data_IF_219371457289
#
_entry.id   IF_219371457289
#
_cell.length_a   1.000
_cell.length_b   1.000
_cell.length_c   1.000
_cell.angle_alpha   90.00
_cell.angle_beta   90.00
_cell.angle_gamma   90.00
#
_symmetry.space_group_name_H-M   'P 1'
#
loop_
_entity.id
_entity.type
_entity.pdbx_description
1 polymer ?
#
# COMPACT_ATOMS: atom_id res chain seq x y z
N UNK A 1 -12.67 24.99 2.40
CA UNK A 1 -12.72 25.44 3.54
C UNK A 1 -11.73 26.00 3.14
N UNK A 2 -11.33 27.49 2.72
CA UNK A 2 -9.96 28.45 2.36
C UNK A 2 -10.50 30.12 3.89
N UNK A 3 -10.04 29.66 4.98
CA UNK A 3 -9.88 30.96 5.40
C UNK A 3 -9.47 31.81 4.91
N UNK A 4 -9.25 33.37 5.07
CA UNK A 4 -8.83 34.45 4.17
C UNK A 4 -7.37 33.88 4.68
N UNK A 5 -6.58 34.29 3.06
CA UNK A 5 -5.18 34.43 2.80
C UNK A 5 -4.18 35.07 4.22
N UNK A 6 -4.43 33.80 5.32
CA UNK A 6 -3.40 35.11 6.16
C UNK A 6 -2.20 34.84 5.71
N UNK A 7 -1.32 35.55 5.12
CA UNK A 7 0.17 35.83 5.10
C UNK A 7 1.25 35.93 5.86
N UNK A 8 0.73 36.34 6.98
CA UNK A 8 1.49 36.67 8.32
C UNK A 8 1.49 35.74 9.42
N UNK A 9 2.56 35.10 9.39
CA UNK A 9 2.84 34.52 10.79
C UNK A 9 4.22 34.53 11.24
N UNK A 10 3.60 34.42 12.61
CA UNK A 10 5.30 34.16 13.34
C UNK A 10 5.69 33.08 13.40
N UNK A 11 7.30 33.15 13.44
CA UNK A 11 8.52 32.01 13.32
C UNK A 11 9.19 31.79 14.46
N UNK A 12 9.49 30.74 14.80
CA UNK A 12 10.03 30.12 16.19
C UNK A 12 11.14 29.23 16.17
N UNK A 13 12.40 29.33 16.56
CA UNK A 13 13.75 28.67 15.85
C UNK A 13 14.34 28.41 15.27
N UNK A 14 14.52 30.02 14.65
CA UNK A 14 15.01 30.45 13.20
C UNK A 14 16.53 31.97 13.55
N UNK A 15 16.52 31.57 14.86
CA UNK A 15 17.60 32.86 15.15
C UNK A 15 16.90 33.75 15.87
N UNK A 16 17.79 35.15 16.42
CA UNK A 16 17.90 35.87 16.75
C UNK A 16 17.43 37.27 16.14
N UNK A 17 16.19 37.93 16.32
CA UNK A 17 15.42 38.83 15.33
C UNK A 17 14.82 38.52 14.22
N UNK A 18 14.10 37.17 14.49
CA UNK A 18 12.75 36.92 13.36
C UNK A 18 12.19 35.93 14.80
N UNK A 19 12.62 35.41 16.11
CA UNK A 19 11.89 34.64 17.36
C UNK A 19 10.53 35.57 17.29
N UNK A 20 9.71 35.33 17.16
CA UNK A 20 7.83 35.42 17.18
C UNK A 20 7.92 36.81 16.84
N UNK A 21 8.64 36.95 15.31
CA UNK A 21 7.89 38.67 15.01
C UNK A 21 7.39 38.11 13.93
N UNK A 22 6.46 38.43 13.56
CA UNK A 22 5.34 38.52 12.34
C UNK A 22 5.88 38.90 10.86
N UNK A 23 5.86 37.35 10.01
CA UNK A 23 6.96 37.83 8.61
C UNK A 23 5.70 37.79 7.67
N UNK A 24 5.11 38.49 6.78
CA UNK A 24 4.44 39.17 5.97
C UNK A 24 4.85 37.95 4.46
N UNK A 25 4.49 36.57 4.09
CA UNK A 25 4.84 35.93 3.41
C UNK A 25 4.07 36.09 2.26
N UNK A 26 4.55 36.46 0.84
CA UNK A 26 4.20 37.10 -0.68
C UNK A 26 3.42 35.47 -0.89
N UNK A 27 3.25 34.48 -0.75
CA UNK A 27 2.63 33.19 -0.84
C UNK A 27 1.99 32.42 -0.13
N UNK A 28 0.82 31.45 0.02
CA UNK A 28 0.62 30.61 1.24
C UNK A 28 1.10 29.94 1.47
N UNK A 29 1.58 30.19 2.99
CA UNK A 29 2.07 28.69 3.58
C UNK A 29 1.29 27.95 3.59
N UNK A 30 2.09 26.38 2.90
CA UNK A 30 1.45 25.12 3.74
C UNK A 30 1.04 25.28 4.97
N UNK A 31 -0.58 24.89 5.25
CA UNK A 31 -1.31 24.60 7.24
C UNK A 31 -0.23 23.64 7.50
N UNK A 32 0.31 22.76 7.04
CA UNK A 32 1.04 21.25 7.82
C UNK A 32 2.44 22.07 8.35
N UNK A 33 3.07 23.45 7.94
CA UNK A 33 3.98 23.99 8.12
C UNK A 33 3.26 25.02 9.74
N UNK A 34 1.92 25.03 9.62
CA UNK A 34 1.51 26.14 10.50
C UNK A 34 0.96 25.14 11.65
N UNK A 35 1.82 25.44 13.16
CA UNK A 35 0.76 24.83 14.18
C UNK A 35 -0.76 25.22 13.87
N UNK A 36 -1.40 24.72 14.34
CA UNK A 36 -3.58 24.48 14.19
C UNK A 36 -3.47 25.14 15.08
N UNK A 37 -2.84 25.49 16.23
CA UNK A 37 -3.24 25.91 17.60
C UNK A 37 -2.84 27.08 17.93
N UNK A 38 -1.80 27.41 17.60
CA UNK A 38 -0.89 29.26 17.79
C UNK A 38 -0.66 29.65 16.46
N UNK A 39 -0.71 29.46 15.26
CA UNK A 39 -0.26 29.44 14.32
C UNK A 39 1.06 29.95 14.39
N UNK A 40 1.83 29.82 14.96
CA UNK A 40 3.07 29.74 14.79
C UNK A 40 3.73 28.90 13.77
N UNK A 41 4.79 29.33 13.25
CA UNK A 41 5.61 28.33 12.29
C UNK A 41 7.10 28.19 12.88
N UNK A 42 6.78 26.84 13.61
CA UNK A 42 8.12 26.39 14.16
C UNK A 42 9.12 25.36 13.88
N UNK A 43 10.47 25.41 14.14
CA UNK A 43 11.75 24.94 13.80
C UNK A 43 10.58 23.14 13.15
N UNK A 44 10.57 23.25 14.88
CA UNK A 44 9.46 21.24 14.39
C UNK A 44 8.22 21.67 14.67
N UNK A 45 7.38 20.59 13.82
CA UNK A 45 6.03 20.21 14.20
C UNK A 45 5.67 18.76 14.21
N UNK A 46 4.42 18.63 14.75
CA UNK A 46 4.13 17.36 14.92
C UNK A 46 2.91 17.16 14.09
N UNK A 47 2.63 16.26 13.45
CA UNK A 47 1.26 15.77 12.48
C UNK A 47 0.64 14.96 13.66
N UNK A 48 -0.73 15.47 14.15
CA UNK A 48 -1.95 13.96 14.70
C UNK A 48 -2.22 13.09 13.93
N UNK A 49 -2.73 12.19 14.68
CA UNK A 49 -3.30 11.28 13.86
C UNK A 49 -5.13 12.13 13.43
N UNK A 50 -5.49 13.06 14.18
CA UNK A 50 -6.12 13.81 13.35
C UNK A 50 -5.98 14.64 12.43
N UNK A 51 -4.58 14.53 11.96
CA UNK A 51 -4.53 15.70 10.85
C UNK A 51 -4.19 16.92 11.45
N UNK A 52 -4.16 17.61 12.53
CA UNK A 52 -4.00 18.51 12.88
C UNK A 52 -2.28 19.05 13.44
N UNK A 53 -1.49 20.16 12.97
CA UNK A 53 0.07 19.94 12.95
C UNK A 53 0.42 21.14 14.47
N UNK A 54 0.91 20.05 15.18
CA UNK A 54 1.50 20.64 16.68
C UNK A 54 2.69 21.67 16.70
N UNK A 55 3.27 22.74 17.36
CA UNK A 55 4.25 23.23 17.33
C UNK A 55 4.92 22.27 18.70
N UNK A 56 6.51 21.76 19.45
CA UNK A 56 6.58 21.54 20.51
C UNK A 56 5.99 21.93 21.24
N UNK A 57 5.91 22.72 21.43
CA UNK A 57 5.65 23.89 22.78
C UNK A 57 4.11 23.63 22.79
N UNK A 58 3.14 23.37 21.85
CA UNK A 58 1.96 23.12 22.01
C UNK A 58 1.60 21.55 22.45
N UNK A 59 2.63 20.69 21.39
CA UNK A 59 2.29 19.43 22.26
C UNK A 59 2.59 18.72 23.41
N UNK A 60 3.69 19.53 23.71
CA UNK A 60 4.09 19.40 25.39
C UNK A 60 3.01 19.89 26.33
N UNK A 61 2.02 20.72 25.85
CA UNK A 61 1.00 21.29 27.16
C UNK A 61 -0.39 19.79 26.99
N UNK A 62 -0.70 19.92 25.43
CA UNK A 62 -1.52 18.61 25.38
C UNK A 62 -0.92 17.52 25.94
N UNK A 63 0.11 16.99 26.02
CA UNK A 63 0.71 15.43 26.73
C UNK A 63 0.32 15.96 28.14
N UNK A 64 0.99 17.13 28.62
CA UNK A 64 0.87 17.40 30.42
C UNK A 64 -0.81 17.25 30.61
N UNK A 65 -1.82 17.35 29.91
CA UNK A 65 -3.07 17.47 29.95
C UNK A 65 -3.67 16.06 29.80
N UNK A 66 -4.96 15.66 29.39
CA UNK A 66 -5.59 14.95 29.13
C UNK A 66 -5.42 14.04 27.68
N UNK A 67 -4.11 14.47 27.27
CA UNK A 67 -3.19 13.89 25.88
C UNK A 67 -4.41 13.93 24.82
N UNK A 68 -5.73 14.83 24.88
CA UNK A 68 -5.80 15.04 23.66
C UNK A 68 -6.22 16.08 22.71
N UNK A 69 -6.30 16.15 21.85
CA UNK A 69 -6.31 17.08 20.48
C UNK A 69 -7.29 18.28 20.89
N UNK A 70 -6.93 19.87 21.29
CA UNK A 70 -8.08 20.66 21.73
C UNK A 70 -8.40 20.81 20.83
N UNK A 71 -8.73 20.91 19.44
CA UNK A 71 -9.90 20.89 18.52
C UNK A 71 -10.57 19.92 18.18
N UNK A 72 -10.52 18.63 18.34
CA UNK A 72 -11.65 17.56 18.38
C UNK A 72 -11.36 16.80 18.93
N UNK A 73 -10.80 16.66 19.74
CA UNK A 73 -11.11 15.59 21.20
C UNK A 73 -10.48 14.38 21.27
N UNK A 74 -9.75 14.35 19.44
CA UNK A 74 -9.33 13.08 19.14
C UNK A 74 -7.51 13.00 20.39
N UNK A 75 -7.78 11.47 20.71
CA UNK A 75 -6.71 11.05 21.32
C UNK A 75 -5.04 11.64 20.69
N UNK A 76 -4.36 11.56 21.01
CA UNK A 76 -2.49 12.06 20.68
C UNK A 76 -2.13 10.64 21.07
N UNK A 77 -1.40 9.76 19.82
CA UNK A 77 -0.82 8.80 20.39
C UNK A 77 0.43 8.90 21.02
N UNK A 78 1.01 7.95 21.36
CA UNK A 78 2.64 7.81 21.50
C UNK A 78 3.34 8.05 20.69
N UNK A 79 3.40 7.71 19.76
CA UNK A 79 4.10 7.41 18.07
C UNK A 79 4.08 8.41 17.53
N UNK A 80 3.94 9.86 17.61
CA UNK A 80 4.16 11.01 16.76
C UNK A 80 5.21 10.93 15.76
N UNK A 81 4.91 11.42 14.15
CA UNK A 81 5.37 12.19 13.54
C UNK A 81 6.22 13.32 13.31
N UNK A 82 7.71 13.57 13.34
CA UNK A 82 7.80 15.16 13.83
C UNK A 82 8.51 15.22 12.18
N UNK A 83 7.69 16.31 11.83
CA UNK A 83 8.18 17.43 10.31
C UNK A 83 9.19 18.23 11.02
N UNK A 84 10.56 18.33 10.18
CA UNK A 84 10.92 19.49 10.19
C UNK A 84 11.20 20.56 9.25
N UNK A 85 10.83 21.86 9.73
CA UNK A 85 10.99 22.61 8.92
C UNK A 85 12.21 23.80 9.33
N UNK A 86 13.19 23.40 8.42
CA UNK A 86 14.47 23.69 8.56
C UNK A 86 14.50 25.20 8.45
N UNK A 87 15.76 26.42 8.36
CA UNK A 87 16.10 27.09 7.87
C UNK A 87 16.42 27.50 6.48
N UNK A 88 16.93 26.52 5.96
CA UNK A 88 16.97 25.77 4.57
C UNK A 88 15.45 26.21 3.54
N UNK A 89 14.74 25.82 4.11
CA UNK A 89 13.34 25.67 4.07
C UNK A 89 12.45 27.26 3.67
N UNK A 90 12.27 27.78 5.20
CA UNK A 90 12.53 28.79 5.22
C UNK A 90 12.75 30.68 4.67
N UNK A 91 13.97 29.66 4.16
CA UNK A 91 14.92 30.82 3.21
C UNK A 91 14.66 30.64 2.04
N UNK A 92 13.87 29.55 1.49
CA UNK A 92 13.26 29.63 0.11
C UNK A 92 11.88 30.22 0.37
N UNK A 93 11.12 30.96 1.02
CA UNK A 93 9.82 31.68 1.08
C UNK A 93 10.12 33.10 1.09
N UNK A 94 9.39 33.64 -0.20
CA UNK A 94 9.95 35.18 -0.45
C UNK A 94 8.79 36.07 1.08
N UNK A 95 9.76 37.06 1.39
CA UNK A 95 8.83 37.75 2.47
C UNK A 95 8.96 39.35 2.37
N UNK A 96 7.76 40.28 2.79
CA UNK A 96 7.94 41.27 2.66
C UNK A 96 8.69 42.23 3.91
N UNK A 97 9.38 43.20 3.66
CA UNK A 97 9.80 44.20 4.74
C UNK A 97 8.62 44.68 5.92
N UNK A 98 9.05 44.48 7.38
CA UNK A 98 8.01 44.71 8.19
C UNK A 98 7.74 46.27 7.94
N UNK A 99 8.27 47.08 7.09
CA UNK A 99 7.68 48.91 6.52
C UNK A 99 7.11 48.57 5.41
N UNK A 100 6.84 47.55 5.06
CA UNK A 100 5.60 47.42 3.63
C UNK A 100 4.42 48.45 4.09
N UNK A 101 3.91 48.74 4.70
CA UNK A 101 3.04 49.39 5.36
C UNK A 101 3.40 51.12 5.09
N UNK A 102 4.75 51.38 5.32
CA UNK A 102 5.40 52.78 5.00
C UNK A 102 5.79 52.96 3.97
N UNK A 103 5.37 51.68 2.77
CA UNK A 103 6.02 52.09 1.49
C UNK A 103 7.00 51.14 1.22
N UNK A 104 8.25 50.93 1.87
CA UNK A 104 9.34 49.73 1.29
C UNK A 104 8.34 49.08 0.52
N UNK A 105 8.94 48.76 -0.92
CA UNK A 105 8.62 48.12 -1.57
C UNK A 105 9.90 46.21 -1.39
N UNK A 106 10.84 46.60 -0.49
CA UNK A 106 11.71 45.36 -0.79
C UNK A 106 11.57 44.28 -0.22
N UNK A 107 11.44 43.24 -0.90
CA UNK A 107 11.20 41.60 -1.00
C UNK A 107 12.32 40.74 -1.07
N UNK A 108 12.49 39.38 -0.49
CA UNK A 108 13.66 38.96 -0.10
C UNK A 108 13.43 37.61 1.17
N UNK A 109 14.58 36.38 0.73
CA UNK A 109 14.34 35.36 1.80
C UNK A 109 13.99 36.10 3.29
N UNK A 110 13.56 35.79 4.68
CA UNK A 110 13.47 36.24 5.64
C UNK A 110 15.14 36.91 6.07
N UNK A 111 16.19 36.78 6.05
CA UNK A 111 17.35 37.03 6.80
C UNK A 111 17.52 38.25 5.85
N UNK A 112 17.10 37.72 4.02
CA UNK A 112 17.18 39.34 3.74
C UNK A 112 16.71 40.34 4.07
N UNK A 113 15.34 40.33 4.38
CA UNK A 113 14.14 41.15 5.09
C UNK A 113 15.03 41.61 6.66
N UNK A 114 15.33 40.97 6.91
CA UNK A 114 16.19 40.85 8.60
C UNK A 114 17.48 41.98 8.19
N UNK A 115 18.42 41.53 7.64
CA UNK A 115 19.51 42.58 6.97
C UNK A 115 19.16 44.03 6.73
N UNK A 116 17.70 43.67 5.63
CA UNK A 116 17.55 45.37 5.25
C UNK A 116 17.40 45.92 6.16
N UNK A 117 16.28 45.93 6.72
CA UNK A 117 15.10 45.94 8.11
C UNK A 117 16.20 46.84 9.13
N UNK A 118 17.27 46.29 9.43
CA UNK A 118 18.28 46.41 10.24
C UNK A 118 19.26 47.28 9.52
N UNK A 119 19.49 47.42 8.41
CA UNK A 119 20.82 48.05 7.51
C UNK A 119 20.37 48.76 6.87
N UNK A 120 19.65 48.83 6.12
CA UNK A 120 19.38 49.87 4.68
C UNK A 120 17.86 50.51 4.92
N UNK A 121 16.65 49.68 5.57
CA UNK A 121 15.61 50.37 5.40
C UNK A 121 15.19 51.49 5.75
N UNK A 122 14.96 52.57 4.97
CA UNK A 122 14.64 54.43 5.02
C UNK A 122 13.36 54.66 5.15
N UNK A 123 12.37 53.63 5.42
CA UNK A 123 10.79 53.73 5.93
C UNK A 123 10.61 53.44 7.17
N UNK A 124 11.44 53.39 8.15
CA UNK A 124 11.62 53.18 9.46
C UNK A 124 10.99 54.27 10.11
N UNK A 125 10.21 54.13 11.06
CA UNK A 125 9.16 55.77 11.83
C UNK A 125 9.99 55.72 12.63
N UNK A 126 9.95 57.44 12.96
CA UNK A 126 10.71 57.91 14.07
C UNK A 126 9.90 59.11 14.82
N UNK A 127 9.80 59.19 16.34
CA UNK A 127 9.27 60.26 16.45
C UNK A 127 9.77 62.19 16.20
N UNK A 128 9.44 62.70 15.59
CA UNK A 128 9.82 64.23 15.51
C UNK A 128 10.32 64.78 17.10
N UNK A 129 11.44 64.91 17.14
CA UNK A 129 11.44 65.93 18.68
C UNK A 129 10.54 67.08 18.93
N UNK A 130 10.30 67.78 17.92
CA UNK A 130 9.85 69.06 18.05
C UNK A 130 8.28 69.21 18.20
N UNK A 131 7.82 68.23 17.83
CA UNK A 131 6.07 67.70 17.76
C UNK A 131 5.55 66.29 17.86
N UNK A 132 6.51 65.44 18.48
CA UNK A 132 6.39 64.40 18.83
C UNK A 132 5.54 63.60 17.72
N UNK A 133 5.40 63.98 16.21
CA UNK A 133 4.38 63.53 15.48
C UNK A 133 6.03 62.34 14.93
N UNK A 134 4.53 61.01 14.29
CA UNK A 134 5.55 60.20 13.79
C UNK A 134 5.69 60.49 12.57
N UNK A 135 7.24 60.21 11.84
CA UNK A 135 7.73 60.53 10.55
C UNK A 135 8.75 59.70 10.25
N UNK A 136 8.61 59.39 8.75
CA UNK A 136 9.50 58.28 8.03
C UNK A 136 11.22 59.15 8.37
N UNK A 137 12.06 58.19 8.86
CA UNK A 137 13.40 58.51 8.75
C UNK A 137 14.02 59.02 7.71
N UNK A 138 13.60 58.83 6.07
CA UNK A 138 14.09 59.74 5.46
C UNK A 138 13.35 61.58 5.49
N UNK A 139 12.39 61.83 5.73
CA UNK A 139 11.83 62.62 5.63
C UNK A 139 11.78 63.56 6.45
N UNK A 140 12.35 63.15 7.42
CA UNK A 140 12.24 63.90 8.51
C UNK A 140 13.33 65.19 8.83
N UNK A 141 14.09 65.42 7.79
CA UNK A 141 14.64 66.58 7.67
C UNK A 141 13.96 67.38 6.80
N UNK A 142 13.14 67.16 6.19
CA UNK A 142 12.11 67.54 5.31
C UNK A 142 10.80 68.57 6.50
N UNK A 143 10.37 67.42 6.89
CA UNK A 143 9.67 67.92 7.80
C UNK A 143 10.17 68.80 8.89
N UNK A 144 11.13 68.92 9.39
CA UNK A 144 11.48 69.94 10.46
C UNK A 144 11.96 71.22 9.42
N UNK A 145 12.06 71.20 8.16
CA UNK A 145 12.24 72.30 7.09
C UNK A 145 11.30 72.62 7.05
N UNK A 146 9.77 72.43 6.71
CA UNK A 146 8.70 72.92 5.85
C UNK A 146 7.31 72.63 6.61
N UNK A 147 7.12 71.40 7.31
CA UNK A 147 5.64 70.41 7.60
C UNK A 147 5.68 70.35 9.31
N UNK A 148 6.89 70.90 10.27
CA UNK A 148 7.03 71.04 11.62
C UNK A 148 6.12 72.19 11.72
N UNK A 149 4.69 71.92 12.54
CA UNK A 149 3.29 72.46 13.07
C UNK A 149 4.01 73.26 13.90
N UNK A 150 4.79 73.01 15.01
CA UNK A 150 5.97 73.75 16.18
C UNK A 150 6.62 74.31 15.42
N UNK A 151 7.24 74.67 14.55
CA UNK A 151 7.76 75.78 13.49
C UNK A 151 7.01 76.64 12.93
N UNK A 152 5.98 76.44 12.57
CA UNK A 152 4.66 76.69 11.64
C UNK A 152 4.77 78.29 12.73
N UNK A 153 4.13 77.89 13.75
CA UNK A 153 3.59 78.53 15.58
C UNK A 153 4.62 79.29 15.94
N UNK A 154 5.96 79.32 15.85
CA UNK A 154 6.73 80.49 15.74
C UNK A 154 7.28 81.24 15.00
N UNK A 155 7.03 80.73 13.93
CA UNK A 155 7.29 82.18 12.84
C UNK A 155 5.72 82.88 12.29
N UNK A 156 4.76 82.44 12.77
CA UNK A 156 3.77 83.17 12.80
C UNK A 156 3.04 84.08 14.14
N UNK A 157 4.03 83.85 15.28
CA UNK A 157 4.39 84.93 16.31
C UNK A 157 5.46 85.98 16.11
N UNK A 158 6.62 85.58 15.30
CA UNK A 158 7.30 86.64 15.13
C UNK A 158 6.85 87.38 14.16
N UNK A 159 5.66 87.57 13.24
CA UNK A 159 4.98 88.13 12.13
C UNK A 159 4.58 89.26 12.51
N UNK A 160 4.08 89.17 13.85
CA UNK A 160 2.61 90.27 14.25
C UNK A 160 2.99 91.41 14.88
N UNK A 161 3.54 92.43 14.61
CA UNK A 161 3.54 93.92 15.20
C UNK A 161 2.98 94.95 13.81
N UNK A 162 1.60 95.85 14.14
CA UNK A 162 0.66 96.06 13.60
C UNK A 162 1.37 97.75 12.71
N UNK A 163 0.96 98.43 11.87
CA UNK A 163 0.65 99.79 11.17
C UNK A 163 -0.45 99.57 10.18
N UNK A 164 -1.01 100.57 10.34
CA UNK A 164 -2.55 100.85 9.94
C UNK A 164 -2.28 101.58 8.16
N UNK A 165 -3.34 101.64 7.66
CA UNK A 165 -3.72 102.55 6.94
C UNK A 165 -5.07 101.94 6.08
N UNK A 166 -6.28 102.78 5.58
CA UNK A 166 -7.50 102.96 4.26
C UNK A 166 -7.33 102.02 3.33
N UNK A 167 -6.15 101.25 2.87
CA UNK A 167 -5.70 100.60 1.89
C UNK A 167 -6.25 98.86 2.60
N UNK A 168 -6.42 99.00 4.00
CA UNK A 168 -6.79 97.87 4.70
C UNK A 168 -8.17 97.20 4.43
N UNK A 169 -8.80 98.09 4.94
CA UNK A 169 -10.49 97.87 4.16
C UNK A 169 -10.35 97.00 2.78
N UNK A 170 -9.64 97.11 1.83
CA UNK A 170 -10.24 96.49 0.37
C UNK A 170 -9.12 94.90 0.23
N UNK A 171 -8.14 95.28 0.97
CA UNK A 171 -8.03 93.97 0.99
C UNK A 171 -8.42 93.11 2.27
N UNK A 172 -8.90 93.59 3.25
CA UNK A 172 -9.69 92.86 3.88
C UNK A 172 -11.02 92.37 3.27
N UNK A 173 -11.56 92.79 2.64
CA UNK A 173 -12.80 93.12 1.72
C UNK A 173 -12.75 91.42 0.35
N UNK A 174 -11.34 91.78 0.03
CA UNK A 174 -10.97 90.74 -0.84
C UNK A 174 -10.83 89.39 -0.11
N UNK A 175 -9.51 89.49 0.59
CA UNK A 175 -9.35 88.47 1.85
C UNK A 175 -10.74 87.16 2.04
N UNK A 176 -11.64 88.24 2.49
CA UNK A 176 -13.02 87.70 3.09
C UNK A 176 -13.77 86.96 1.95
N UNK A 177 -13.66 87.55 0.79
CA UNK A 177 -14.12 87.26 -0.42
C UNK A 177 -13.33 85.73 -0.99
N UNK A 178 -11.94 85.93 -0.97
CA UNK A 178 -11.47 84.47 -1.46
C UNK A 178 -11.82 83.84 -0.35
N UNK A 179 -11.69 83.65 1.14
CA UNK A 179 -12.35 82.51 2.18
C UNK A 179 -13.71 82.24 1.76
N UNK A 180 -14.66 82.71 1.86
CA UNK A 180 -15.69 82.56 0.97
C UNK A 180 -16.00 81.67 -0.28
N UNK A 181 -14.89 82.27 -1.27
CA UNK A 181 -14.81 81.04 -2.32
C UNK A 181 -14.50 80.05 -2.02
N UNK A 182 -13.14 80.09 -1.29
CA UNK A 182 -12.20 78.61 -0.87
C UNK A 182 -13.71 78.05 0.49
N UNK A 183 -14.13 78.62 1.15
CA UNK A 183 -15.71 77.55 1.61
C UNK A 183 -16.39 77.35 0.72
N UNK A 184 -16.37 77.85 -0.30
CA UNK A 184 -17.66 77.30 -1.09
C UNK A 184 -17.10 76.06 -2.29
N UNK A 185 -16.08 76.16 -2.85
CA UNK A 185 -15.07 75.53 -3.20
C UNK A 185 -14.41 73.93 -2.32
N UNK A 186 -14.26 74.35 -1.05
CA UNK A 186 -14.45 73.35 -0.34
C UNK A 186 -15.26 72.30 0.13
N UNK A 187 -16.67 72.76 0.20
CA UNK A 187 -18.00 72.34 0.28
C UNK A 187 -18.72 71.53 -0.62
N UNK A 188 -17.78 72.10 -1.98
CA UNK A 188 -17.88 71.14 -3.57
C UNK A 188 -17.27 70.26 -3.77
N UNK A 189 -16.02 70.06 -3.36
CA UNK A 189 -14.83 69.10 -2.92
C UNK A 189 -15.49 67.68 -2.11
N UNK A 190 -16.12 68.20 -0.88
CA UNK A 190 -15.89 67.14 -0.40
C UNK A 190 -17.45 66.73 -0.64
N UNK A 191 -18.75 67.28 -1.35
CA UNK A 191 -19.37 66.97 -1.66
C UNK A 191 -19.27 65.88 -3.13
N UNK A 192 -18.06 66.25 -3.92
CA UNK A 192 -17.51 65.49 -5.07
C UNK A 192 -16.92 64.19 -4.50
N UNK A 193 -16.54 64.39 -3.29
CA UNK A 193 -15.29 63.18 -2.28
C UNK A 193 -16.65 62.09 -1.48
N UNK A 194 -17.48 62.77 -1.62
CA UNK A 194 -18.52 61.67 -0.78
C UNK A 194 -19.42 61.22 -1.94
N UNK A 195 -19.23 61.52 -3.20
CA UNK A 195 -19.46 60.88 -4.22
C UNK A 195 -18.74 60.00 -4.84
N UNK A 196 -17.82 59.82 -5.03
CA UNK A 196 -16.65 59.30 -5.37
C UNK A 196 -16.61 57.74 -4.25
N UNK A 197 -16.77 58.46 -3.27
CA UNK A 197 -16.72 56.82 -1.99
C UNK A 197 -17.28 56.21 -2.08
N UNK A 198 -18.89 56.54 -2.26
CA UNK A 198 -20.07 55.74 -2.40
C UNK A 198 -19.90 55.13 -3.63
N UNK A 199 -19.77 55.54 -5.00
CA UNK A 199 -18.87 54.73 -6.00
C UNK A 199 -18.20 53.76 -5.96
N UNK A 200 -17.14 53.86 -5.29
CA UNK A 200 -16.04 52.95 -4.77
C UNK A 200 -16.36 51.75 -3.86
N UNK A 201 -17.41 52.25 -3.07
CA UNK A 201 -18.28 51.27 -2.59
C UNK A 201 -19.31 50.43 -3.04
N UNK A 202 -19.74 50.83 -3.83
CA UNK A 202 -20.80 50.01 -5.00
C UNK A 202 -20.41 49.11 -5.90
N UNK A 203 -19.08 49.65 -6.53
CA UNK A 203 -18.03 48.43 -7.37
C UNK A 203 -17.41 47.85 -6.84
N UNK A 204 -16.73 48.11 -4.75
CA UNK A 204 -16.40 47.29 -4.20
C UNK A 204 -17.16 45.80 -4.19
N UNK A 205 -18.44 46.39 -3.42
CA UNK A 205 -19.64 45.40 -3.40
C UNK A 205 -19.70 44.67 -4.42
N UNK A 206 -20.39 44.98 -5.66
CA UNK A 206 -20.42 44.25 -6.79
C UNK A 206 -19.22 43.44 -6.87
N UNK A 207 -17.82 43.21 -6.78
CA UNK A 207 -16.92 42.99 -7.16
C UNK A 207 -16.71 41.49 -6.20
N UNK A 208 -17.36 42.21 -4.78
CA UNK A 208 -17.23 40.77 -4.05
C UNK A 208 -18.31 39.59 -4.46
N UNK A 209 -19.53 40.49 -4.77
CA UNK A 209 -20.60 39.77 -4.85
C UNK A 209 -20.40 38.52 -6.36
N UNK A 210 -19.34 38.89 -7.30
CA UNK A 210 -19.06 38.22 -8.83
C UNK A 210 -17.92 37.08 -7.88
N UNK A 211 -17.33 37.67 -7.17
CA UNK A 211 -15.82 36.64 -6.74
C UNK A 211 -16.70 36.06 -5.97
N UNK A 212 -17.55 35.88 -4.43
CA UNK A 212 -18.17 35.11 -4.19
C UNK A 212 -19.60 34.45 -4.89
N UNK A 213 -19.78 34.30 -5.98
CA UNK A 213 -20.50 33.42 -7.31
C UNK A 213 -19.42 32.53 -7.75
N UNK A 214 -18.35 33.10 -8.20
CA UNK A 214 -17.31 32.39 -8.68
C UNK A 214 -16.68 31.24 -7.61
N UNK A 215 -15.98 32.06 -6.57
CA UNK A 215 -15.82 30.76 -5.11
C UNK A 215 -17.14 29.57 -5.09
N UNK A 216 -18.03 30.23 -5.05
CA UNK A 216 -19.29 29.06 -4.59
C UNK A 216 -19.37 27.93 -6.09
N UNK A 217 -19.28 28.68 -7.09
CA UNK A 217 -19.04 27.65 -8.76
C UNK A 217 -17.78 26.69 -8.29
N UNK A 218 -16.86 27.10 -8.05
CA UNK A 218 -15.57 26.58 -7.88
C UNK A 218 -15.75 25.46 -6.91
N UNK A 219 -16.03 25.39 -5.42
CA UNK A 219 -16.68 24.59 -4.53
C UNK A 219 -17.66 23.54 -4.87
N UNK A 220 -18.61 24.04 -5.89
CA UNK A 220 -19.34 22.94 -6.05
C UNK A 220 -18.77 22.01 -7.24
N UNK A 221 -18.18 22.44 -7.89
CA UNK A 221 -17.30 21.65 -9.14
C UNK A 221 -16.07 20.70 -8.24
N UNK A 222 -16.12 21.29 -7.14
CA UNK A 222 -14.76 20.07 -6.47
C UNK A 222 -15.31 19.57 -5.94
N UNK A 223 -16.64 19.61 -5.07
CA UNK A 223 -17.81 18.31 -4.46
C UNK A 223 -18.13 17.74 -5.82
N UNK A 224 -18.67 17.69 -6.83
CA UNK A 224 -18.93 17.07 -8.25
C UNK A 224 -17.62 16.04 -8.17
N UNK A 225 -16.79 17.00 -8.26
CA UNK A 225 -15.44 15.89 -8.56
C UNK A 225 -15.14 14.65 -7.39
N UNK A 226 -15.50 14.98 -6.08
CA UNK A 226 -14.97 14.42 -4.84
C UNK A 226 -16.04 13.26 -4.88
N UNK A 227 -17.19 13.67 -5.60
CA UNK A 227 -18.61 12.49 -5.54
C UNK A 227 -17.91 11.70 -6.37
N UNK A 228 -17.50 12.02 -7.59
CA UNK A 228 -17.48 10.93 -8.82
C UNK A 228 -16.22 10.31 -8.48
N UNK A 229 -15.28 10.93 -7.88
CA UNK A 229 -14.03 10.22 -6.95
C UNK A 229 -14.31 8.96 -6.78
N UNK A 230 -14.95 9.31 -5.66
CA UNK A 230 -15.61 8.23 -4.69
C UNK A 230 -16.32 7.19 -5.16
N UNK A 231 -17.12 7.83 -5.78
CA UNK A 231 -18.23 6.46 -6.79
C UNK A 231 -17.37 5.35 -7.44
N UNK A 232 -16.12 6.40 -8.58
CA UNK A 232 -15.72 5.18 -9.44
C UNK A 232 -14.92 4.44 -8.51
N UNK A 233 -13.77 5.02 -7.70
CA UNK A 233 -13.26 4.30 -6.22
C UNK A 233 -14.02 3.20 -5.70
N UNK A 234 -14.79 3.18 -5.23
CA UNK A 234 -15.86 2.12 -4.62
C UNK A 234 -16.13 1.03 -5.89
N UNK A 235 -16.42 1.41 -7.44
CA UNK A 235 -16.90 0.55 -8.23
C UNK A 235 -16.13 -0.11 -8.51
N UNK A 236 -14.65 0.35 -8.75
CA UNK A 236 -13.20 -0.84 -8.56
C UNK A 236 -12.92 -1.12 -7.64
N UNK A 237 -13.04 -0.94 -6.36
CA UNK A 237 -12.67 -1.88 -5.07
C UNK A 237 -13.77 -2.66 -5.00
N UNK A 238 -15.40 -2.82 -5.45
CA UNK A 238 -16.33 -3.63 -5.71
C UNK A 238 -15.98 -4.76 -6.70
N UNK A 239 -15.35 -4.38 -8.00
CA UNK A 239 -14.99 -5.18 -9.27
C UNK A 239 -13.74 -5.74 -8.84
N UNK A 240 -13.23 -5.33 -8.30
CA UNK A 240 -11.53 -5.91 -7.81
C UNK A 240 -12.02 -7.16 -6.76
N UNK A 241 -12.62 -6.94 -5.69
CA UNK A 241 -13.35 -7.98 -4.74
C UNK A 241 -14.08 -9.15 -4.88
N UNK A 242 -14.82 -8.49 -6.13
CA UNK A 242 -15.49 -9.94 -7.17
C UNK A 242 -14.32 -10.83 -7.67
N UNK A 243 -13.97 -10.06 -8.41
CA UNK A 243 -12.63 -10.77 -9.41
C UNK A 243 -11.37 -11.30 -8.14
N UNK A 244 -11.59 -11.15 -7.02
CA UNK A 244 -10.30 -11.93 -6.11
C UNK A 244 -10.96 -12.96 -5.69
N UNK A 245 -12.19 -12.88 -5.51
CA UNK A 245 -13.53 -13.82 -4.83
C UNK A 245 -13.31 -15.13 -5.55
N UNK A 246 -13.75 -14.83 -6.63
CA UNK A 246 -13.65 -15.52 -8.13
C UNK A 246 -12.45 -16.43 -8.44
N UNK A 247 -11.14 -15.82 -8.08
CA UNK A 247 -10.23 -16.48 -8.08
C UNK A 247 -9.82 -17.88 -6.91
N UNK A 248 -9.92 -17.10 -5.93
CA UNK A 248 -9.73 -17.68 -4.31
C UNK A 248 -10.92 -18.64 -4.57
N UNK A 249 -11.91 -18.87 -5.02
CA UNK A 249 -12.78 -19.98 -5.21
C UNK A 249 -12.83 -21.16 -6.21
N UNK A 250 -11.93 -21.30 -7.38
CA UNK A 250 -11.32 -21.69 -8.30
C UNK A 250 -10.54 -22.37 -7.58
N UNK A 251 -9.35 -21.81 -7.36
CA UNK A 251 -8.09 -22.24 -6.37
C UNK A 251 -8.40 -23.15 -5.06
N UNK A 252 -9.52 -22.59 -4.84
CA UNK A 252 -10.23 -23.71 -3.50
C UNK A 252 -11.02 -24.89 -3.93
N UNK A 253 -11.43 -25.16 -4.67
CA UNK A 253 -11.82 -26.23 -5.84
C UNK A 253 -10.81 -27.19 -6.52
N UNK A 254 -9.43 -26.41 -7.04
CA UNK A 254 -8.50 -27.63 -6.98
C UNK A 254 -7.88 -27.70 -6.03
N UNK A 255 -7.74 -27.04 -5.57
CA UNK A 255 -6.63 -27.24 -4.15
C UNK A 255 -7.74 -28.93 -3.49
N UNK A 256 -9.02 -28.81 -3.09
CA UNK A 256 -9.81 -29.74 -2.74
C UNK A 256 -9.61 -31.34 -3.48
N UNK A 257 -9.36 -31.25 -4.80
CA UNK A 257 -10.00 -31.93 -5.56
C UNK A 257 -7.69 -32.74 -5.84
N UNK A 258 -6.93 -31.54 -5.90
CA UNK A 258 -5.45 -32.51 -5.73
C UNK A 258 -5.69 -32.89 -4.18
N UNK A 259 -5.98 -32.70 -3.31
CA UNK A 259 -6.10 -32.58 -1.51
C UNK A 259 -6.47 -34.45 -1.64
N UNK A 260 -7.93 -34.50 -2.26
CA UNK A 260 -8.63 -35.91 -2.08
C UNK A 260 -7.41 -37.07 -3.06
N UNK A 261 -7.22 -36.40 -4.34
CA UNK A 261 -5.93 -37.67 -5.15
C UNK A 261 -5.15 -37.59 -4.06
N UNK A 262 -4.21 -36.94 -3.32
CA UNK A 262 -3.14 -37.23 -2.86
C UNK A 262 -3.55 -37.95 -1.70
N UNK A 263 -4.61 -37.93 -0.85
CA UNK A 263 -5.13 -39.08 0.02
C UNK A 263 -5.78 -40.25 -0.26
N UNK A 264 -6.39 -40.35 -1.53
CA UNK A 264 -6.52 -41.92 -2.24
C UNK A 264 -5.07 -42.57 -2.66
N UNK A 265 -3.87 -41.81 -3.14
CA UNK A 265 -3.09 -42.27 -3.20
C UNK A 265 -2.06 -42.62 -2.21
N UNK A 266 -2.24 -41.98 -0.94
CA UNK A 266 -1.56 -42.11 0.13
C UNK A 266 -1.94 -43.58 0.77
N UNK A 267 -3.43 -43.91 0.86
CA UNK A 267 -4.39 -44.87 1.50
C UNK A 267 -3.75 -46.48 0.22
N UNK A 268 -3.55 -46.26 -0.66
CA UNK A 268 -3.12 -47.23 -2.19
C UNK A 268 -1.40 -47.66 -1.47
N UNK A 269 -1.05 -46.95 -1.19
CA UNK A 269 0.59 -47.23 -1.08
C UNK A 269 0.88 -46.97 0.36
N UNK A 270 -0.23 -47.05 0.97
CA UNK A 270 0.52 -47.51 2.74
C UNK A 270 -0.10 -48.74 3.33
N UNK A 271 -0.67 -49.83 1.99
CA UNK A 271 -0.32 -51.50 1.74
C UNK A 271 1.03 -52.05 1.99
N UNK A 272 1.13 -53.04 3.11
CA UNK A 272 2.09 -53.56 3.60
C UNK A 272 3.45 -53.89 2.33
N UNK A 273 4.69 -53.33 2.13
CA UNK A 273 5.59 -53.26 1.58
C UNK A 273 5.79 -54.80 0.69
N UNK A 274 5.66 -55.67 1.31
CA UNK A 274 5.81 -56.98 1.18
C UNK A 274 4.48 -58.42 1.19
N UNK A 275 3.79 -58.33 0.22
CA UNK A 275 2.54 -59.17 0.29
C UNK A 275 2.95 -60.52 -0.25
N UNK A 276 3.17 -61.16 0.73
CA UNK A 276 3.53 -62.50 0.32
C UNK A 276 2.07 -63.89 0.12
N UNK A 277 1.94 -64.48 -1.17
CA UNK A 277 0.78 -65.32 -1.22
C UNK A 277 1.25 -67.02 -1.02
N UNK A 278 0.37 -67.23 -0.10
CA UNK A 278 1.01 -69.09 0.37
C UNK A 278 0.36 -69.74 -1.13
N UNK A 279 0.72 -70.48 -2.03
CA UNK A 279 0.35 -71.24 -2.43
C UNK A 279 0.29 -72.73 -1.49
N UNK A 280 -0.77 -73.20 -1.49
CA UNK A 280 -1.46 -74.52 -0.78
C UNK A 280 -1.46 -75.73 -1.56
N UNK A 281 -1.48 -76.69 -0.99
CA UNK A 281 -1.71 -78.34 -2.04
C UNK A 281 -0.65 -78.63 -3.27
N UNK A 282 0.43 -78.55 -3.17
CA UNK A 282 1.32 -78.40 -3.94
C UNK A 282 1.13 -79.65 -4.37
N UNK A 283 1.64 -81.01 -3.64
CA UNK A 283 1.24 -82.12 -4.25
C UNK A 283 0.11 -82.43 -4.96
N UNK A 284 -1.21 -81.92 -5.09
CA UNK A 284 -2.44 -82.33 -5.23
C UNK A 284 -2.61 -81.75 -6.87
N UNK A 285 -1.76 -80.48 -6.85
CA UNK A 285 -1.22 -79.79 -8.23
C UNK A 285 0.00 -80.89 -8.88
N UNK A 286 1.09 -81.23 -8.27
CA UNK A 286 1.45 -82.36 -9.14
C UNK A 286 0.96 -83.48 -9.87
N UNK A 287 0.02 -84.14 -8.88
CA UNK A 287 -0.51 -85.15 -8.61
C UNK A 287 -1.20 -85.03 -9.94
N UNK A 288 -2.70 -84.08 -9.90
CA UNK A 288 -2.88 -83.93 -11.28
C UNK A 288 -2.48 -83.77 -12.40
N UNK A 289 -1.41 -82.82 -12.26
CA UNK A 289 -0.49 -82.49 -13.90
C UNK A 289 0.09 -83.81 -14.25
N UNK A 290 0.47 -84.23 -13.16
CA UNK A 290 0.72 -85.90 -14.13
C UNK A 290 -0.08 -87.16 -14.31
N UNK A 291 -1.64 -86.82 -13.89
CA UNK A 291 -2.61 -87.81 -14.26
C UNK A 291 -3.20 -87.02 -15.56
N UNK A 292 -2.68 -85.94 -16.37
CA UNK A 292 -2.70 -85.34 -17.55
C UNK A 292 -4.20 -83.64 -17.39
N UNK A 293 -3.91 -83.44 -16.06
CA UNK A 293 -5.29 -82.15 -16.12
C UNK A 293 -4.16 -81.06 -14.97
N UNK A 294 -4.12 -80.42 -16.01
CA UNK A 294 -3.17 -78.84 -15.43
C UNK A 294 -3.67 -78.39 -14.43
N UNK A 295 -3.32 -77.98 -13.12
CA UNK A 295 -3.37 -77.38 -12.17
C UNK A 295 -3.03 -75.79 -12.56
N UNK A 296 -4.27 -74.70 -12.37
CA UNK A 296 -4.10 -73.64 -12.26
C UNK A 296 -4.95 -73.10 -11.05
N UNK A 297 -4.18 -72.20 -9.95
CA UNK A 297 -4.79 -71.52 -9.13
C UNK A 297 -4.56 -69.80 -9.20
N UNK A 298 -5.08 -68.42 -9.13
CA UNK A 298 -4.75 -67.74 -8.87
C UNK A 298 -4.35 -66.79 -7.50
N UNK A 299 -4.32 -65.90 -7.05
CA UNK A 299 -3.93 -65.28 -5.95
C UNK A 299 -5.09 -64.08 -5.63
N UNK A 300 -5.21 -64.20 -4.78
CA UNK A 300 -6.27 -62.57 -4.63
C UNK A 300 -5.65 -61.36 -5.07
N UNK A 301 -6.56 -60.17 -5.23
CA UNK A 301 -5.72 -59.06 -5.88
C UNK A 301 -4.97 -58.39 -5.09
N UNK A 302 -4.12 -57.94 -5.10
CA UNK A 302 -3.22 -56.81 -4.50
C UNK A 302 -2.77 -55.93 -5.15
N UNK A 303 -2.30 -54.58 -4.50
CA UNK A 303 -2.30 -53.63 -5.08
C UNK A 303 -0.07 -53.38 -5.01
N UNK A 304 0.32 -53.26 -6.38
CA UNK A 304 1.75 -53.10 -6.63
C UNK A 304 2.13 -51.72 -7.49
N UNK A 305 2.18 -50.66 -6.85
CA UNK A 305 2.22 -49.35 -7.40
C UNK A 305 1.08 -48.77 -7.45
N UNK A 306 -0.07 -48.91 -6.88
CA UNK A 306 -0.91 -48.85 -7.13
C UNK A 306 -1.84 -49.57 -8.33
N UNK A 307 -1.36 -50.08 -8.67
CA UNK A 307 -1.97 -51.21 -9.76
C UNK A 307 -2.51 -52.28 -9.37
N UNK A 308 -3.79 -53.18 -9.33
CA UNK A 308 -4.16 -54.10 -8.94
C UNK A 308 -3.72 -55.60 -9.95
N UNK A 309 -3.33 -56.36 -8.96
CA UNK A 309 -2.47 -57.30 -10.14
C UNK A 309 -2.82 -58.79 -9.20
N UNK A 310 -2.77 -59.95 -9.61
CA UNK A 310 -2.88 -61.20 -8.88
C UNK A 310 -1.96 -61.91 -9.84
N UNK A 311 -1.24 -63.07 -9.00
CA UNK A 311 -0.30 -63.81 -9.54
C UNK A 311 -0.94 -65.07 -9.94
N UNK A 312 -0.61 -65.60 -11.35
CA UNK A 312 -1.60 -67.10 -11.62
C UNK A 312 -0.27 -68.11 -11.66
N UNK A 313 -0.47 -68.93 -10.70
CA UNK A 313 0.68 -70.44 -11.02
C UNK A 313 -0.38 -71.59 -11.54
N UNK A 314 0.39 -72.28 -12.39
CA UNK A 314 0.24 -72.84 -13.58
C UNK A 314 1.36 -74.29 -12.90
N UNK A 315 0.86 -75.30 -12.99
CA UNK A 315 1.51 -76.76 -12.95
C UNK A 315 0.89 -77.85 -14.27
N UNK A 316 1.90 -77.77 -15.32
CA UNK A 316 1.44 -78.50 -16.16
C UNK A 316 2.95 -79.61 -16.79
N UNK A 317 2.60 -80.74 -17.08
CA UNK A 317 3.67 -81.27 -17.98
C UNK A 317 3.32 -81.02 -19.06
N UNK A 318 4.95 -80.44 -19.94
CA UNK A 318 5.04 -79.57 -21.06
C UNK A 318 5.03 -81.06 -22.40
N UNK A 319 5.77 -80.65 -23.50
CA UNK A 319 5.56 -81.11 -24.74
C UNK A 319 6.53 -82.17 -24.62
N UNK A 320 7.97 -82.30 -23.30
CA UNK A 320 8.76 -82.69 -23.08
C UNK A 320 8.89 -83.34 -22.08
N UNK A 321 7.37 -84.14 -22.21
CA UNK A 321 6.90 -84.62 -20.67
C UNK A 321 7.72 -84.52 -19.42
N UNK A 322 8.10 -83.14 -18.82
CA UNK A 322 8.38 -82.76 -17.88
C UNK A 322 7.55 -82.15 -16.97
N UNK A 323 6.95 -82.17 -15.72
CA UNK A 323 6.43 -81.35 -15.12
C UNK A 323 7.24 -80.03 -14.67
N UNK A 324 6.64 -79.01 -15.21
CA UNK A 324 6.51 -77.76 -15.16
C UNK A 324 5.65 -76.98 -14.15
N UNK A 325 6.54 -75.76 -13.32
CA UNK A 325 5.93 -74.40 -12.59
C UNK A 325 5.82 -73.71 -13.70
N UNK A 326 4.59 -73.04 -13.78
CA UNK A 326 4.86 -71.32 -14.43
C UNK A 326 4.39 -70.92 -13.26
N UNK A 327 4.69 -69.45 -13.19
CA UNK A 327 4.12 -68.44 -12.17
C UNK A 327 4.07 -67.37 -13.17
N UNK A 328 3.17 -66.22 -13.57
CA UNK A 328 2.50 -65.26 -14.23
C UNK A 328 1.96 -64.13 -13.28
N UNK A 329 2.12 -62.78 -14.09
CA UNK A 329 1.48 -61.75 -12.96
C UNK A 329 0.33 -61.44 -14.25
N UNK A 330 -0.89 -60.78 -13.82
CA UNK A 330 -1.67 -60.37 -14.39
C UNK A 330 -2.43 -59.09 -13.53
N UNK A 331 -2.78 -58.11 -14.71
CA UNK A 331 -2.89 -56.54 -14.69
C UNK A 331 -4.75 -56.42 -14.80
N UNK A 332 -5.44 -56.11 -13.42
CA UNK A 332 -7.07 -56.13 -13.35
C UNK A 332 -7.55 -54.48 -13.34
N UNK A 333 -8.35 -54.22 -13.70
CA UNK A 333 -9.34 -53.09 -13.36
C UNK A 333 -8.83 -52.94 -12.13
N UNK A 334 -8.11 -51.52 -11.62
CA UNK A 334 -8.37 -50.93 -10.47
C UNK A 334 -8.67 -49.61 -10.84
N UNK A 335 -9.17 -49.49 -8.65
CA UNK A 335 -10.11 -48.43 -8.50
C UNK A 335 -9.05 -46.32 -8.45
N UNK A 336 -8.09 -46.49 -9.06
CA UNK A 336 -7.45 -45.96 -9.56
C UNK A 336 -6.37 -45.57 -10.91
N UNK A 337 -7.10 -46.43 -12.00
CA UNK A 337 -6.53 -46.66 -13.21
C UNK A 337 -6.87 -45.47 -13.94
N UNK A 338 -7.42 -44.25 -14.16
CA UNK A 338 -7.21 -42.92 -14.27
C UNK A 338 -6.01 -42.33 -14.13
N UNK A 339 -5.28 -42.26 -13.13
CA UNK A 339 -4.60 -41.68 -12.41
C UNK A 339 -3.59 -41.99 -12.76
N UNK A 340 -3.14 -43.25 -12.94
CA UNK A 340 -2.03 -44.23 -13.32
C UNK A 340 -1.54 -44.30 -14.70
N UNK A 341 -0.03 -44.51 -14.56
CA UNK A 341 0.72 -44.32 -16.12
C UNK A 341 0.37 -45.84 -16.78
N UNK A 342 -0.48 -45.64 -17.92
CA UNK A 342 -0.62 -46.61 -18.88
C UNK A 342 0.11 -47.08 -20.00
N UNK A 343 0.66 -48.05 -20.41
CA UNK A 343 0.69 -49.17 -19.98
C UNK A 343 2.45 -49.14 -18.64
N UNK A 344 1.82 -50.24 -17.69
CA UNK A 344 3.12 -50.33 -17.12
C UNK A 344 3.95 -49.97 -17.36
N UNK A 345 5.18 -49.62 -16.76
CA UNK A 345 6.77 -49.73 -17.08
C UNK A 345 7.20 -49.47 -15.61
N UNK A 346 8.33 -50.11 -15.49
CA UNK A 346 9.03 -49.79 -14.75
C UNK A 346 9.75 -51.76 -14.06
N UNK A 347 9.89 -51.72 -12.64
CA UNK A 347 10.64 -53.23 -12.63
C UNK A 347 10.00 -54.04 -11.57
N UNK A 348 9.58 -55.01 -11.77
CA UNK A 348 8.76 -55.79 -11.07
C UNK A 348 9.83 -57.41 -10.28
N UNK A 349 9.64 -57.37 -9.36
CA UNK A 349 10.60 -58.03 -8.37
C UNK A 349 9.83 -59.40 -7.90
N UNK A 350 9.87 -60.47 -8.67
CA UNK A 350 9.10 -61.82 -8.29
C UNK A 350 10.15 -62.45 -7.76
N UNK A 351 9.77 -62.91 -6.44
CA UNK A 351 10.19 -63.99 -5.67
C UNK A 351 9.64 -65.18 -4.77
N UNK A 352 10.26 -66.42 -5.34
CA UNK A 352 9.92 -67.93 -4.42
C UNK A 352 10.66 -67.58 -3.13
N UNK A 353 10.14 -67.52 -1.80
CA UNK A 353 10.24 -67.51 -0.69
C UNK A 353 10.66 -68.20 0.00
N UNK A 354 12.54 -68.81 -0.04
CA UNK A 354 12.59 -69.98 1.14
C UNK A 354 12.01 -69.74 2.29
N UNK A 355 11.20 -70.78 2.95
CA UNK A 355 10.39 -70.65 4.55
C UNK A 355 11.49 -69.79 5.62
N UNK A 356 13.05 -70.63 5.52
CA UNK A 356 13.57 -70.26 6.87
C UNK A 356 14.88 -70.13 6.64
N UNK A 357 15.38 -69.38 5.18
CA UNK A 357 16.73 -68.75 4.55
C UNK A 357 16.34 -67.66 3.68
N UNK A 358 16.37 -66.78 4.25
CA UNK A 358 16.25 -65.45 2.91
C UNK A 358 17.35 -65.36 2.18
N UNK A 359 18.21 -65.70 2.38
CA UNK A 359 19.96 -65.88 1.21
C UNK A 359 19.12 -67.22 0.42
N UNK A 360 18.42 -67.91 0.48
CA UNK A 360 17.85 -68.74 -0.78
C UNK A 360 16.93 -68.47 -1.69
N UNK A 361 15.81 -67.23 -0.71
CA UNK A 361 14.80 -66.77 -1.88
C UNK A 361 15.55 -66.34 -3.20
N UNK A 362 14.71 -67.18 -4.04
CA UNK A 362 14.94 -67.04 -5.85
C UNK A 362 14.37 -65.67 -6.16
N UNK A 363 15.19 -64.48 -6.75
CA UNK A 363 14.41 -63.12 -6.53
C UNK A 363 14.67 -63.46 -8.06
N UNK A 364 13.90 -62.89 -8.81
CA UNK A 364 14.05 -62.65 -10.59
C UNK A 364 13.33 -61.42 -10.76
N UNK A 365 14.31 -60.47 -11.21
CA UNK A 365 13.88 -58.98 -11.66
C UNK A 365 13.07 -59.20 -13.03
N UNK A 366 12.56 -58.41 -13.54
CA UNK A 366 11.97 -58.36 -14.59
C UNK A 366 11.78 -56.69 -15.05
N UNK A 367 12.32 -55.87 -16.36
CA UNK A 367 11.87 -54.74 -16.58
C UNK A 367 10.86 -54.62 -17.90
N UNK A 368 10.19 -54.43 -17.31
CA UNK A 368 9.01 -53.72 -18.18
C UNK A 368 9.02 -52.65 -18.91
N UNK A 369 9.94 -52.28 -20.06
CA UNK A 369 9.95 -51.14 -20.86
C UNK A 369 8.62 -50.68 -21.23
N UNK A 370 8.49 -49.45 -22.44
CA UNK A 370 7.63 -48.86 -23.09
C UNK A 370 7.36 -49.86 -24.38
N UNK A 371 8.15 -50.61 -24.84
CA UNK A 371 7.70 -51.76 -25.56
C UNK A 371 7.01 -53.01 -25.75
N UNK A 372 7.00 -53.22 -24.64
CA UNK A 372 6.35 -54.90 -23.84
C UNK A 372 4.52 -54.65 -24.53
N UNK A 373 4.16 -55.78 -24.82
CA UNK A 373 2.82 -55.83 -25.35
C UNK A 373 1.85 -55.24 -24.55
N UNK A 374 0.87 -54.57 -25.32
CA UNK A 374 -0.12 -54.01 -24.48
C UNK A 374 -0.79 -55.04 -23.69
N UNK A 375 -1.14 -56.10 -24.56
CA UNK A 375 -2.15 -57.27 -23.94
C UNK A 375 -1.64 -57.97 -22.38
N UNK A 376 -0.56 -57.15 -22.03
CA UNK A 376 -0.35 -58.23 -20.85
C UNK A 376 0.05 -56.60 -19.63
N UNK A 377 0.70 -55.81 -20.11
CA UNK A 377 0.65 -54.35 -19.51
C UNK A 377 -0.15 -52.91 -19.78
N UNK A 378 -1.15 -53.31 -20.66
CA UNK A 378 -2.14 -52.13 -20.68
C UNK A 378 -3.46 -51.92 -20.40
N UNK A 379 -3.78 -50.81 -20.15
CA UNK A 379 -4.84 -50.83 -19.29
C UNK A 379 -5.92 -51.41 -19.51
N UNK A 380 -6.60 -52.68 -18.44
CA UNK A 380 -7.79 -53.69 -18.64
C UNK A 380 -8.94 -52.27 -19.07
N UNK A 381 -9.81 -53.27 -20.21
CA UNK A 381 -11.09 -52.42 -20.24
C UNK A 381 -11.82 -53.46 -20.58
N UNK A 382 -11.61 -55.10 -20.87
CA UNK A 382 -13.06 -55.64 -20.88
C UNK A 382 -12.54 -56.91 -20.28
N UNK A 383 -12.10 -56.82 -18.93
CA UNK A 383 -12.12 -58.13 -18.28
C UNK A 383 -10.31 -57.98 -17.62
N UNK A 384 -9.66 -58.81 -17.00
CA UNK A 384 -8.41 -58.56 -16.77
C UNK A 384 -7.52 -58.91 -18.20
N UNK A 385 -5.81 -58.37 -18.41
CA UNK A 385 -5.19 -58.26 -18.90
C UNK A 385 -4.86 -59.75 -19.29
N UNK A 386 -4.10 -60.49 -20.54
CA UNK A 386 -3.33 -61.80 -20.27
C UNK A 386 -2.44 -61.79 -19.41
N UNK A 387 -1.91 -62.93 -18.84
CA UNK A 387 -1.11 -62.95 -17.75
C UNK A 387 0.39 -63.18 -18.10
N UNK A 388 1.14 -62.40 -17.81
CA UNK A 388 2.58 -62.43 -18.66
C UNK A 388 3.58 -63.75 -17.67
N UNK A 389 4.53 -64.37 -18.16
CA UNK A 389 5.14 -65.17 -17.62
C UNK A 389 6.42 -64.71 -16.88
N UNK A 390 6.52 -64.75 -15.75
CA UNK A 390 7.44 -63.99 -15.09
C UNK A 390 8.70 -65.16 -14.36
N UNK A 391 8.18 -66.51 -14.28
CA UNK A 391 9.19 -67.88 -13.61
C UNK A 391 8.48 -68.98 -14.32
N UNK A 392 9.82 -69.90 -14.92
CA UNK A 392 9.38 -70.98 -15.32
C UNK A 392 10.57 -71.71 -15.12
N UNK A 393 10.16 -73.43 -14.18
CA UNK A 393 10.69 -74.14 -13.63
C UNK A 393 10.25 -75.29 -13.76
N UNK A 394 11.24 -76.61 -13.76
CA UNK A 394 10.34 -77.89 -13.15
C UNK A 394 9.86 -78.05 -11.80
N UNK A 395 9.34 -78.65 -11.09
CA UNK A 395 9.18 -78.94 -10.22
C UNK A 395 9.50 -79.57 -9.04
N UNK A 396 10.35 -80.52 -9.96
CA UNK A 396 11.41 -81.25 -9.39
C UNK A 396 12.55 -80.18 -8.66
N UNK A 397 12.96 -79.17 -10.05
CA UNK A 397 14.09 -77.98 -9.14
C UNK A 397 13.72 -77.18 -8.07
N UNK A 398 12.51 -76.96 -7.81
CA UNK A 398 12.04 -76.09 -7.06
C UNK A 398 12.06 -76.95 -5.27
N UNK A 399 11.52 -78.47 -5.71
CA UNK A 399 11.38 -79.29 -4.48
C UNK A 399 12.94 -79.14 -4.00
N UNK A 400 14.42 -79.87 -5.21
CA UNK A 400 15.19 -79.57 -5.02
C UNK A 400 15.77 -78.39 -4.15
N UNK A 401 15.96 -77.42 -3.94
CA UNK A 401 15.60 -75.86 -3.76
C UNK A 401 15.12 -75.54 -2.36
N UNK A 402 14.67 -76.85 -1.96
CA UNK A 402 14.00 -76.46 -0.27
C UNK A 402 12.68 -75.97 -0.35
N UNK A 403 12.11 -74.93 -1.34
CA UNK A 403 11.70 -73.95 -1.56
C UNK A 403 9.87 -74.16 -1.16
N UNK A 404 9.38 -75.10 -1.10
CA UNK A 404 8.45 -76.59 -0.96
C UNK A 404 8.51 -76.97 0.49
N UNK A 405 7.54 -76.82 1.40
CA UNK A 405 7.66 -76.79 2.84
C UNK A 405 6.01 -77.29 2.97
N UNK A 406 6.00 -78.40 3.64
CA UNK A 406 4.47 -78.97 4.53
C UNK A 406 3.52 -78.21 3.01
N UNK A 407 3.64 -78.41 2.03
CA UNK A 407 3.00 -78.38 0.80
C UNK A 407 2.40 -77.51 0.66
N UNK A 408 3.61 -76.26 0.87
CA UNK A 408 3.04 -75.18 0.43
C UNK A 408 4.50 -74.45 0.02
N UNK A 409 4.19 -73.53 -1.39
CA UNK A 409 4.80 -72.58 -1.73
C UNK A 409 4.90 -71.12 -1.41
N UNK A 410 5.89 -70.40 -1.09
CA UNK A 410 5.17 -68.98 -0.47
C UNK A 410 6.15 -67.98 -1.85
N UNK A 411 5.53 -67.41 -2.33
CA UNK A 411 5.23 -66.00 -3.81
C UNK A 411 5.28 -65.04 -3.48
N UNK A 412 6.06 -64.01 -3.94
CA UNK A 412 6.06 -62.48 -3.83
C UNK A 412 5.97 -61.87 -4.94
N UNK A 413 5.27 -60.68 -4.87
CA UNK A 413 5.80 -58.99 -6.07
C UNK A 413 5.81 -58.53 -5.26
N UNK A 414 7.73 -57.46 -5.32
CA UNK A 414 7.37 -56.44 -5.31
C UNK A 414 7.85 -55.33 -6.56
N UNK A 415 7.54 -54.15 -6.30
CA UNK A 415 7.59 -53.14 -7.22
C UNK A 415 9.22 -52.53 -6.94
#
# INVERSE_FOLDING_TARGET
>A
FGMPDCTTFRVSGFGRGLEMRPLNFQSAVPHFWVCSFCRVISGTVVSLSCFHSACEACLAQCLRADKLCPLDQVPIEDDVQRVSFSTKKLRMLKVSCWNAPNGCAFSGSCMDVLQHFEQDCRFHTTSCPSCDSLVLRDDVVEHLRSACTARVVQVLEAATFPSTSGSDQRAYLEMKQLLEKIRDDHLHLQTSLNRLSEQANIVSARQHESYETGVTRVVDLIREVEAGLKSDLEARIVSSKTDVSSEVSKLNGSLSLATEKVSRYVQLSSAPREQIWVLEDWRNMTDGALRGTPAVTESPLRSVRGYSVSQVAKMAVDASHVLRFTSYIRFHSGPIDDELEWPFRGVLNFRVIHPKDNMKTITIREEISRWSPEEYFGRPRHGPNSPYLLHDKTAESLENAGVIVNDKLRLSILS
#
